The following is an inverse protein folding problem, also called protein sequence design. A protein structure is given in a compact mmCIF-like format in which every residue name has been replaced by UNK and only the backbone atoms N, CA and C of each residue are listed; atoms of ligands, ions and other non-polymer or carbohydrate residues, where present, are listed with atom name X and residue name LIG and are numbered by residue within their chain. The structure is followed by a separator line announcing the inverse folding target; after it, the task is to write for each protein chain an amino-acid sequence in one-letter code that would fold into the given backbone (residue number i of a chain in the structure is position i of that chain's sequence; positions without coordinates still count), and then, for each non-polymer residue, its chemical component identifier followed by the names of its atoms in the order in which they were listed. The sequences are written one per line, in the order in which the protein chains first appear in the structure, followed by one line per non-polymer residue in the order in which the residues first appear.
data_IF_951785699943
#
_entry.id   IF_951785699943
#
_cell.length_a   1.000
_cell.length_b   1.000
_cell.length_c   1.000
_cell.angle_alpha   90.00
_cell.angle_beta   90.00
_cell.angle_gamma   90.00
#
_symmetry.space_group_name_H-M   'P 1'
#
loop_
_entity.id
_entity.type
_entity.pdbx_description
1 polymer ?
#
# COMPACT_ATOMS: atom_id res chain seq x y z
N UNK A 1 13.43 17.53 -13.90
CA UNK A 1 12.47 18.36 -12.27
C UNK A 1 11.44 18.43 -12.66
N UNK A 2 10.39 18.72 -13.28
CA UNK A 2 9.05 18.46 -13.85
C UNK A 2 8.76 17.11 -13.29
N UNK A 3 7.54 16.51 -12.67
CA UNK A 3 6.66 15.63 -12.40
C UNK A 3 5.52 15.65 -12.79
N UNK A 4 4.70 14.63 -12.99
CA UNK A 4 2.96 14.55 -12.91
C UNK A 4 2.24 14.63 -11.61
N UNK A 5 1.71 15.31 -11.00
CA UNK A 5 0.89 15.28 -9.71
C UNK A 5 1.25 13.67 -9.46
N UNK A 6 0.75 13.06 -8.16
CA UNK A 6 0.47 12.09 -7.85
C UNK A 6 -0.86 11.55 -8.15
N UNK A 7 -0.69 10.52 -8.42
CA UNK A 7 -2.46 9.92 -8.35
C UNK A 7 -3.50 10.39 -7.20
N UNK A 8 -4.36 10.47 -7.38
CA UNK A 8 -5.14 11.02 -6.15
C UNK A 8 -6.13 9.94 -5.18
N UNK A 9 -5.93 8.70 -5.98
CA UNK A 9 -6.11 7.47 -5.09
C UNK A 9 -7.60 7.41 -5.02
N UNK A 10 -8.01 7.05 -4.03
CA UNK A 10 -9.90 6.84 -4.09
C UNK A 10 -10.01 7.89 -3.28
N UNK A 11 -11.05 8.93 -4.31
CA UNK A 11 -11.67 10.39 -3.84
C UNK A 11 -12.97 9.71 -2.78
N UNK A 12 -12.26 9.41 -1.47
CA UNK A 12 -13.50 10.12 -0.62
C UNK A 12 -13.56 11.17 0.03
N UNK A 13 -14.32 12.14 -0.02
CA UNK A 13 -14.34 13.24 0.89
C UNK A 13 -13.73 14.19 0.20
N UNK A 14 -14.06 15.73 0.72
CA UNK A 14 -13.61 16.55 0.33
C UNK A 14 -11.54 16.96 0.15
N UNK A 15 -10.55 16.83 -0.89
CA UNK A 15 -9.56 17.04 -1.16
C UNK A 15 -8.87 17.90 0.50
N UNK A 16 -9.78 19.01 0.65
CA UNK A 16 -8.84 20.08 1.76
C UNK A 16 -10.44 20.29 2.54
N UNK A 17 -10.01 19.67 4.16
CA UNK A 17 -11.27 19.82 5.09
C UNK A 17 -10.64 20.85 6.00
N UNK A 18 -11.75 22.10 6.69
CA UNK A 18 -11.46 22.79 7.43
C UNK A 18 -11.15 22.29 8.33
N UNK A 19 -9.80 22.75 9.43
CA UNK A 19 -9.47 22.48 10.58
C UNK A 19 -10.56 23.67 11.69
N UNK A 20 -10.19 23.18 12.85
CA UNK A 20 -10.62 24.25 14.05
C UNK A 20 -10.06 25.51 14.24
N UNK A 21 -8.67 25.70 13.59
CA UNK A 21 -7.71 26.85 13.25
C UNK A 21 -7.91 27.54 11.77
N UNK A 22 -8.45 29.00 12.30
CA UNK A 22 -8.21 29.86 10.75
C UNK A 22 -7.25 29.55 9.89
N UNK A 23 -7.23 29.47 8.66
CA UNK A 23 -6.01 29.11 7.61
C UNK A 23 -5.80 27.97 7.50
N UNK A 24 -6.08 26.79 8.30
CA UNK A 24 -5.48 25.58 8.48
C UNK A 24 -6.20 24.57 7.85
N UNK A 25 -6.02 24.01 7.08
CA UNK A 25 -6.50 22.39 6.28
C UNK A 25 -6.09 21.53 6.47
N UNK A 26 -6.91 20.33 6.51
CA UNK A 26 -6.23 18.69 6.06
C UNK A 26 -6.56 18.44 5.11
N UNK A 27 -5.34 18.10 4.52
CA UNK A 27 -4.83 17.96 2.99
C UNK A 27 -5.08 16.61 2.89
N UNK A 28 -6.52 16.01 2.47
CA UNK A 28 -6.19 14.26 2.25
C UNK A 28 -5.75 13.83 0.81
N UNK A 29 -6.46 15.03 -0.20
CA UNK A 29 -5.68 14.73 -1.89
C UNK A 29 -5.32 16.55 -2.02
N UNK A 30 -4.30 16.50 -3.29
CA UNK A 30 -4.19 17.83 -3.76
C UNK A 30 -3.92 18.09 -4.99
N UNK A 31 -5.41 18.06 -5.23
CA UNK A 31 -5.64 18.27 -7.07
C UNK A 31 -5.69 19.84 -7.56
N UNK A 32 -4.50 20.29 -8.31
CA UNK A 32 -4.78 21.99 -8.83
C UNK A 32 -6.44 22.63 -8.23
N UNK A 33 -7.39 22.57 -8.83
CA UNK A 33 -8.49 23.23 -9.02
C UNK A 33 -8.59 23.33 -7.03
N UNK A 34 -8.74 22.48 -6.37
CA UNK A 34 -9.46 22.39 -5.21
C UNK A 34 -8.42 23.10 -4.39
N UNK A 35 -7.13 23.02 -4.45
CA UNK A 35 -6.33 24.12 -4.02
C UNK A 35 -6.45 24.92 -4.33
N UNK A 36 -6.39 25.77 -5.72
CA UNK A 36 -6.81 26.96 -5.71
C UNK A 36 -8.01 27.71 -5.21
N UNK A 37 -8.77 26.58 -5.06
CA UNK A 37 -10.40 27.38 -4.35
C UNK A 37 -9.63 27.40 -3.07
N UNK A 38 -9.66 26.53 -2.20
CA UNK A 38 -9.41 26.67 -0.59
C UNK A 38 -8.17 28.21 -0.61
N UNK A 39 -7.43 28.02 -1.66
CA UNK A 39 -6.57 29.50 -1.19
C UNK A 39 -6.79 30.96 -1.84
N UNK A 40 -7.86 30.59 -2.63
CA UNK A 40 -8.79 31.98 -2.87
C UNK A 40 -8.25 32.21 -4.51
N UNK A 41 -7.54 31.44 -4.74
CA UNK A 41 -6.90 31.49 -6.21
C UNK A 41 -7.78 31.62 -7.71
N UNK A 42 -7.29 32.19 -8.66
CA UNK A 42 -8.04 32.07 -9.75
C UNK A 42 -8.11 30.75 -10.53
N UNK A 43 -8.89 30.25 -10.93
CA UNK A 43 -9.06 28.74 -11.70
C UNK A 43 -7.95 28.74 -12.35
N UNK A 44 -7.45 27.68 -13.05
CA UNK A 44 -6.19 27.13 -13.65
C UNK A 44 -5.05 27.89 -13.05
N UNK A 45 -5.03 28.76 -11.98
CA UNK A 45 -4.05 29.58 -12.12
C UNK A 45 -2.31 28.12 -11.16
N UNK A 46 -3.15 27.21 -10.76
CA UNK A 46 -2.02 25.84 -10.54
C UNK A 46 -1.83 24.81 -11.70
N UNK A 47 -0.26 24.93 -12.06
CA UNK A 47 0.30 23.72 -13.09
C UNK A 47 -0.37 22.72 -12.28
N UNK A 48 -0.78 21.86 -13.54
CA UNK A 48 -0.28 19.78 -12.83
C UNK A 48 0.76 19.58 -12.91
N UNK A 49 1.77 20.12 -12.52
CA UNK A 49 3.03 19.44 -12.31
C UNK A 49 3.78 20.17 -11.41
N UNK A 50 4.19 19.00 -10.61
CA UNK A 50 4.87 19.05 -9.27
C UNK A 50 6.37 19.67 -9.98
N UNK A 51 7.29 20.63 -8.88
CA UNK A 51 8.56 20.63 -9.13
C UNK A 51 9.34 19.79 -8.14
N UNK A 52 10.02 19.00 -8.41
CA UNK A 52 11.05 17.75 -7.81
C UNK A 52 12.61 18.63 -7.51
N UNK A 53 12.77 19.08 -6.31
CA UNK A 53 14.00 19.56 -5.92
C UNK A 53 15.23 18.73 -6.51
N UNK A 54 15.97 19.89 -6.91
CA UNK A 54 17.31 19.31 -7.53
C UNK A 54 18.02 18.43 -6.59
N UNK A 55 18.40 17.32 -7.49
CA UNK A 55 19.29 16.34 -6.40
C UNK A 55 20.52 17.29 -6.68
N UNK A 56 21.14 17.97 -7.70
CA UNK A 56 22.69 18.54 -7.15
C UNK A 56 22.59 19.92 -6.19
N UNK A 57 21.43 20.13 -5.61
CA UNK A 57 21.62 20.97 -4.39
C UNK A 57 22.45 20.60 -3.20
N UNK A 58 23.21 21.28 -2.43
CA UNK A 58 23.66 20.85 -1.13
C UNK A 58 22.58 20.90 -0.16
N UNK A 59 22.71 19.92 0.94
CA UNK A 59 22.02 20.13 2.21
C UNK A 59 20.48 19.14 2.20
N UNK A 60 20.49 18.42 3.14
CA UNK A 60 18.51 17.70 2.79
C UNK A 60 19.51 16.16 2.99
N UNK A 61 17.97 15.50 2.58
CA UNK A 61 18.55 14.10 2.34
C UNK A 61 18.68 13.62 0.67
N UNK A 62 19.31 12.41 0.47
CA UNK A 62 19.82 12.20 -0.96
C UNK A 62 18.69 12.37 -1.71
N UNK A 63 17.88 13.02 -3.34
CA UNK A 63 17.15 12.64 -3.54
C UNK A 63 17.76 12.00 -4.77
N UNK A 64 17.45 10.57 -4.41
CA UNK A 64 17.16 9.81 -5.49
C UNK A 64 16.09 10.37 -6.47
N UNK A 65 16.24 10.61 -7.95
CA UNK A 65 15.05 10.85 -8.60
C UNK A 65 14.80 9.14 -9.65
N UNK A 66 15.27 8.44 -9.61
CA UNK A 66 14.12 7.28 -9.85
C UNK A 66 13.55 6.63 -9.30
N UNK A 67 12.33 6.84 -9.42
CA UNK A 67 11.11 6.28 -9.28
C UNK A 67 11.36 4.75 -9.14
N UNK A 68 11.93 4.46 -7.80
CA UNK A 68 12.18 2.77 -8.23
C UNK A 68 11.02 2.16 -8.55
N UNK A 69 12.05 1.39 -9.87
CA UNK A 69 10.82 0.83 -10.78
C UNK A 69 10.53 -0.83 -9.64
N UNK A 70 9.63 -0.71 -9.16
CA UNK A 70 8.71 -1.66 -7.87
C UNK A 70 10.03 -2.33 -7.71
N UNK A 71 11.05 -2.37 -6.68
CA UNK A 71 11.85 -3.08 -6.10
C UNK A 71 11.69 -4.02 -4.77
N UNK A 72 10.29 -4.94 -5.26
CA UNK A 72 10.49 -5.80 -4.75
C UNK A 72 11.31 -6.97 -5.46
N UNK A 73 12.42 -7.27 -5.14
CA UNK A 73 12.86 -8.36 -6.06
C UNK A 73 13.24 -9.13 -5.91
N UNK A 74 12.94 -10.02 -7.38
CA UNK A 74 12.40 -11.46 -7.63
C UNK A 74 12.51 -12.63 -6.61
N UNK A 75 13.37 -12.48 -5.75
CA UNK A 75 14.08 -13.77 -4.92
C UNK A 75 12.92 -13.51 -3.65
N UNK A 76 11.96 -12.32 -3.18
CA UNK A 76 11.33 -12.18 -2.20
C UNK A 76 9.76 -12.76 -2.68
N UNK A 77 9.71 -13.07 -3.85
CA UNK A 77 8.30 -14.32 -4.69
C UNK A 77 8.60 -15.41 -4.00
N UNK A 78 10.04 -15.74 -4.08
CA UNK A 78 10.33 -16.97 -3.38
C UNK A 78 9.93 -17.68 -1.99
N UNK A 79 10.46 -16.35 -1.08
CA UNK A 79 10.32 -16.76 0.11
C UNK A 79 8.38 -17.05 0.38
N UNK A 80 8.10 -15.99 0.00
CA UNK A 80 6.26 -16.24 -0.49
C UNK A 80 6.02 -17.59 -0.27
N UNK A 81 6.31 -18.07 -1.96
CA UNK A 81 5.73 -18.97 -2.02
C UNK A 81 6.31 -20.21 -1.12
N UNK A 82 7.61 -20.58 -0.67
CA UNK A 82 7.89 -21.38 0.78
C UNK A 82 7.31 -21.27 1.64
N UNK A 83 6.62 -20.07 2.29
CA UNK A 83 5.70 -19.82 3.16
C UNK A 83 3.78 -20.68 3.24
N UNK A 84 3.48 -20.19 1.49
CA UNK A 84 2.28 -20.34 1.11
C UNK A 84 2.63 -22.21 1.24
N UNK A 85 3.24 -22.62 0.47
CA UNK A 85 3.71 -24.29 0.77
C UNK A 85 4.26 -25.10 1.71
N UNK A 86 4.83 -24.23 2.86
CA UNK A 86 5.14 -24.94 4.08
C UNK A 86 4.04 -25.06 4.92
N UNK A 87 2.95 -23.52 4.91
CA UNK A 87 1.59 -23.83 5.53
C UNK A 87 0.82 -24.72 4.61
N UNK A 88 0.62 -25.18 3.63
CA UNK A 88 -0.53 -25.75 2.49
C UNK A 88 0.17 -27.24 3.59
N UNK A 89 1.28 -27.69 3.32
CA UNK A 89 2.13 -28.77 3.83
C UNK A 89 1.83 -29.12 5.23
N UNK A 90 1.67 -27.85 6.10
CA UNK A 90 1.32 -28.50 7.80
C UNK A 90 -0.28 -28.82 8.14
N UNK A 91 -1.14 -28.01 6.91
CA UNK A 91 -2.81 -28.44 7.18
C UNK A 91 -2.61 -29.85 6.53
N UNK A 92 -2.26 -30.09 5.69
CA UNK A 92 -2.17 -31.56 4.82
C UNK A 92 -1.92 -32.58 6.16
N UNK A 93 -0.69 -32.51 6.64
CA UNK A 93 -0.18 -33.43 7.73
C UNK A 93 -1.33 -33.12 8.66
N UNK A 94 -1.75 -32.26 9.11
CA UNK A 94 -2.64 -32.13 10.25
C UNK A 94 -3.79 -33.27 10.22
N UNK A 95 -4.56 -32.60 8.75
CA UNK A 95 -5.79 -32.79 8.50
C UNK A 95 -5.71 -34.58 8.60
N UNK A 96 -4.25 -35.04 7.67
CA UNK A 96 -4.10 -36.95 7.70
C UNK A 96 -3.98 -37.25 9.07
N UNK A 97 -3.39 -36.80 9.97
CA UNK A 97 -2.88 -37.30 11.22
C UNK A 97 -4.66 -37.32 12.17
N UNK A 98 -5.22 -36.50 11.49
CA UNK A 98 -6.73 -36.36 12.59
C UNK A 98 -7.75 -37.34 12.15
N UNK A 99 -7.54 -37.72 10.82
CA UNK A 99 -8.12 -38.34 9.98
C UNK A 99 -7.76 -40.00 10.41
N UNK A 100 -6.06 -40.78 10.13
CA UNK A 100 -5.96 -41.73 10.44
C UNK A 100 -6.20 -41.96 12.34
N UNK A 101 -5.99 -41.32 13.01
CA UNK A 101 -6.87 -41.43 14.58
C UNK A 101 -7.87 -41.40 14.86
N UNK A 102 -8.69 -40.81 13.65
CA UNK A 102 -9.87 -40.58 13.51
C UNK A 102 -10.50 -42.28 13.36
N UNK A 103 -9.97 -42.66 11.81
CA UNK A 103 -10.05 -44.13 11.42
C UNK A 103 -9.84 -44.56 12.88
N UNK A 104 -8.93 -45.00 12.90
CA UNK A 104 -8.17 -45.96 14.21
C UNK A 104 -9.39 -46.28 15.96
N UNK A 105 -10.08 -44.77 16.07
CA UNK A 105 -10.81 -44.85 16.91
C UNK A 105 -12.39 -45.81 17.05
N UNK A 106 -12.51 -45.34 15.42
CA UNK A 106 -14.00 -46.21 14.67
C UNK A 106 -13.72 -47.97 14.51
N UNK A 107 -12.78 -48.39 14.84
CA UNK A 107 -12.61 -49.80 14.32
C UNK A 107 -13.39 -50.20 15.83
N UNK A 108 -14.45 -50.98 15.20
CA UNK A 108 -15.54 -51.57 15.96
C UNK A 108 -14.91 -52.80 17.41
N UNK A 109 -15.24 -52.67 17.92
CA UNK A 109 -15.01 -53.82 18.98
C UNK A 109 -15.77 -54.86 18.20
N UNK A 110 -15.16 -55.59 17.38
CA UNK A 110 -15.94 -57.21 17.22
C UNK A 110 -15.51 -58.15 17.68
N UNK A 111 -15.72 -57.77 19.02
CA UNK A 111 -16.07 -59.25 20.11
C UNK A 111 -16.62 -59.32 21.21
N UNK A 112 -18.06 -60.38 21.26
CA UNK A 112 -18.72 -61.22 21.41
C UNK A 112 -20.20 -60.26 22.05
#
# INVERSE_FOLDING_TARGET
LLAPPPASGIALGPALATTVQPGIWLANRMPPDEVARALALPAGSLPARVLRLDPALPGGYARDLDLLPNTLPPSRHLGYAVQWFGLALTVLVVALVLELRSRRRVSPDSRR
#
